data_IF_094123851797
#
_entry.id   IF_094123851797
#
_cell.length_a   1.000
_cell.length_b   1.000
_cell.length_c   1.000
_cell.angle_alpha   90.00
_cell.angle_beta   90.00
_cell.angle_gamma   90.00
#
_symmetry.space_group_name_H-M   'P 1'
#
loop_
_entity.id
_entity.type
_entity.pdbx_description
1 polymer ?
#
# COMPACT_ATOMS: atom_id res chain seq x y z
N UNK A 1 -26.27 -28.81 -2.56
CA UNK A 1 -26.61 -30.63 -2.45
C UNK A 1 -25.43 -31.01 -1.82
N UNK A 2 -24.49 -30.57 -2.76
CA UNK A 2 -22.73 -31.37 -1.82
C UNK A 2 -22.59 -30.05 -0.54
N UNK A 3 -23.26 -28.97 -0.30
CA UNK A 3 -22.68 -28.02 0.98
C UNK A 3 -23.31 -28.40 2.06
N UNK A 4 -25.38 -28.70 1.90
CA UNK A 4 -25.79 -29.04 3.09
C UNK A 4 -25.35 -30.49 3.45
N UNK A 5 -24.52 -31.03 2.92
CA UNK A 5 -23.80 -32.59 3.26
C UNK A 5 -22.70 -32.35 3.83
N UNK A 6 -22.09 -31.08 3.63
CA UNK A 6 -20.77 -30.95 4.14
C UNK A 6 -21.30 -30.33 5.82
N UNK A 7 -21.80 -29.27 5.80
CA UNK A 7 -22.54 -28.68 7.31
C UNK A 7 -23.09 -29.53 7.91
N UNK A 8 -23.68 -30.49 7.45
CA UNK A 8 -24.61 -31.66 8.22
C UNK A 8 -23.11 -32.67 8.43
N UNK A 9 -22.30 -33.41 7.77
CA UNK A 9 -20.69 -33.85 8.44
C UNK A 9 -20.25 -32.58 9.29
N UNK A 10 -19.91 -31.30 9.07
CA UNK A 10 -19.09 -30.49 10.42
C UNK A 10 -20.04 -30.78 11.50
N UNK A 11 -21.37 -30.74 11.41
CA UNK A 11 -22.24 -30.41 12.40
C UNK A 11 -22.62 -31.76 13.49
N UNK A 12 -22.53 -32.79 12.12
CA UNK A 12 -22.19 -34.54 13.57
C UNK A 12 -20.53 -34.42 13.56
N UNK A 13 -19.71 -33.84 13.21
CA UNK A 13 -18.10 -33.85 13.52
C UNK A 13 -18.16 -32.25 15.28
N UNK A 14 -18.58 -32.14 14.85
CA UNK A 14 -18.96 -31.09 15.88
C UNK A 14 -19.59 -31.47 17.34
N UNK A 15 -20.62 -32.76 17.07
CA UNK A 15 -21.93 -33.29 18.09
C UNK A 15 -20.73 -34.13 18.50
N UNK A 16 -19.37 -35.06 17.85
CA UNK A 16 -18.69 -35.72 18.51
C UNK A 16 -16.90 -35.29 19.50
N UNK A 17 -17.19 -33.86 19.26
CA UNK A 17 -16.65 -32.91 19.94
C UNK A 17 -17.20 -33.13 21.44
N UNK A 18 -16.91 -34.22 22.20
CA UNK A 18 -17.54 -34.51 23.74
C UNK A 18 -16.66 -33.72 24.45
N UNK A 19 -17.62 -32.52 25.25
CA UNK A 19 -16.84 -31.99 26.31
C UNK A 19 -15.51 -31.51 26.75
N UNK A 20 -14.44 -31.62 25.28
CA UNK A 20 -13.32 -31.35 25.16
C UNK A 20 -12.52 -29.94 25.48
N UNK A 21 -13.68 -29.20 26.61
CA UNK A 21 -13.63 -27.88 26.75
C UNK A 21 -12.92 -27.71 27.95
N UNK A 22 -11.47 -28.54 28.44
CA UNK A 22 -11.01 -28.17 29.88
C UNK A 22 -9.61 -29.36 29.71
N UNK A 23 -9.05 -29.96 29.01
CA UNK A 23 -8.30 -30.83 29.22
C UNK A 23 -7.36 -31.44 28.31
N UNK A 24 -6.20 -30.48 28.23
CA UNK A 24 -5.32 -30.90 26.89
C UNK A 24 -5.11 -32.58 27.37
N UNK A 25 -4.69 -32.67 28.58
CA UNK A 25 -4.11 -33.81 28.74
C UNK A 25 -5.00 -35.04 28.34
N UNK A 26 -5.82 -34.86 28.43
CA UNK A 26 -7.21 -36.18 27.66
C UNK A 26 -7.10 -35.54 26.24
N UNK A 27 -7.22 -34.61 25.17
CA UNK A 27 -6.74 -34.99 24.29
C UNK A 27 -5.17 -35.78 23.90
N UNK A 28 -4.23 -35.59 24.52
CA UNK A 28 -2.82 -36.07 24.37
C UNK A 28 -3.67 -37.61 24.20
N UNK A 29 -4.10 -38.06 25.25
CA UNK A 29 -4.73 -39.26 25.48
C UNK A 29 -5.32 -39.96 24.18
N UNK A 30 -6.10 -39.48 23.87
CA UNK A 30 -7.54 -39.54 22.82
C UNK A 30 -6.22 -39.62 21.68
N UNK A 31 -5.96 -38.95 21.18
CA UNK A 31 -4.67 -39.20 20.07
C UNK A 31 -3.57 -40.77 20.25
N UNK A 32 -3.47 -40.41 21.20
CA UNK A 32 -2.25 -41.92 21.54
C UNK A 32 -3.49 -42.57 21.18
N UNK A 33 -4.53 -43.28 21.91
CA UNK A 33 -5.53 -43.83 21.56
C UNK A 33 -5.73 -44.22 20.52
N UNK A 34 -6.07 -43.08 19.69
CA UNK A 34 -6.70 -43.19 18.08
C UNK A 34 -5.51 -43.34 17.52
N UNK A 35 -4.06 -43.02 17.02
CA UNK A 35 -3.63 -42.88 16.52
C UNK A 35 -3.46 -43.47 14.96
N UNK A 36 -4.09 -45.00 15.25
CA UNK A 36 -4.01 -45.44 13.97
C UNK A 36 -5.43 -45.25 13.27
N UNK A 37 -6.53 -44.64 13.35
CA UNK A 37 -7.90 -44.04 13.04
C UNK A 37 -7.04 -42.61 12.44
N UNK A 38 -7.15 -42.57 10.52
CA UNK A 38 -6.99 -41.23 10.74
C UNK A 38 -7.69 -40.22 10.43
N UNK A 39 -9.32 -40.45 10.63
CA UNK A 39 -10.36 -39.57 11.17
C UNK A 39 -10.32 -38.77 12.35
N UNK A 40 -10.28 -39.75 13.31
CA UNK A 40 -10.52 -39.52 14.86
C UNK A 40 -8.75 -38.89 14.89
N UNK A 41 -7.82 -39.03 14.40
CA UNK A 41 -6.50 -38.35 14.52
C UNK A 41 -6.33 -36.90 14.01
N UNK A 42 -7.07 -36.98 12.82
CA UNK A 42 -7.15 -35.74 12.41
C UNK A 42 -8.08 -34.63 13.25
N UNK A 43 -9.25 -35.52 13.67
CA UNK A 43 -9.97 -34.43 14.79
C UNK A 43 -9.15 -34.17 15.86
N UNK A 44 -8.45 -35.27 16.32
CA UNK A 44 -7.77 -34.39 17.66
C UNK A 44 -6.94 -33.56 17.29
N UNK A 45 -6.32 -33.77 16.35
CA UNK A 45 -5.14 -32.62 15.63
C UNK A 45 -5.56 -31.06 15.27
N UNK A 46 -7.04 -31.27 14.75
CA UNK A 46 -7.64 -29.94 14.58
C UNK A 46 -8.35 -29.54 16.04
N UNK A 47 -8.55 -29.72 16.68
CA UNK A 47 -9.13 -29.83 18.50
C UNK A 47 -7.96 -28.87 18.66
N UNK A 48 -6.84 -29.64 19.39
CA UNK A 48 -5.99 -29.13 19.02
C UNK A 48 -4.87 -27.63 19.00
N UNK A 49 -5.32 -27.63 17.53
CA UNK A 49 -4.78 -26.19 17.18
C UNK A 49 -6.20 -25.13 17.14
N UNK A 50 -7.48 -25.68 17.31
CA UNK A 50 -8.62 -24.28 18.04
C UNK A 50 -8.33 -24.13 19.34
N UNK A 51 -7.73 -24.66 20.32
CA UNK A 51 -7.49 -24.62 21.46
C UNK A 51 -6.55 -23.91 21.45
N UNK A 52 -5.31 -24.13 20.65
CA UNK A 52 -4.57 -23.19 20.47
C UNK A 52 -4.26 -21.64 20.16
N UNK A 53 -5.75 -21.57 19.36
CA UNK A 53 -5.32 -20.24 18.82
C UNK A 53 -6.43 -19.59 19.67
N UNK A 54 -6.95 -20.31 20.54
CA UNK A 54 -7.84 -19.73 21.54
C UNK A 54 -6.82 -19.14 23.15
N UNK A 55 -5.92 -20.15 23.18
CA UNK A 55 -5.29 -19.67 24.11
C UNK A 55 -3.64 -20.16 24.10
N UNK A 56 -3.08 -19.06 23.18
CA UNK A 56 -1.39 -18.62 23.11
C UNK A 56 -0.39 -19.59 24.13
N UNK A 57 -0.84 -19.36 25.35
CA UNK A 57 -0.07 -19.57 26.64
C UNK A 57 -0.03 -21.28 26.52
N UNK A 58 -0.62 -22.14 26.09
CA UNK A 58 -0.10 -23.58 25.67
C UNK A 58 1.13 -24.05 25.67
N UNK A 59 1.52 -23.69 24.89
CA UNK A 59 2.96 -23.69 24.04
C UNK A 59 4.02 -23.14 24.93
N UNK A 60 3.71 -22.48 26.00
CA UNK A 60 4.94 -22.68 27.31
C UNK A 60 4.64 -24.44 27.96
N UNK A 61 3.94 -24.87 27.63
CA UNK A 61 4.33 -26.27 28.09
C UNK A 61 5.38 -27.23 26.69
N UNK A 62 6.21 -27.98 27.76
CA UNK A 62 7.02 -28.60 26.57
C UNK A 62 6.24 -29.57 25.80
N UNK A 63 5.39 -30.17 26.20
CA UNK A 63 4.41 -31.06 26.09
C UNK A 63 3.98 -30.80 24.77
N UNK A 64 3.26 -30.04 24.79
CA UNK A 64 2.33 -29.05 23.76
C UNK A 64 3.29 -28.90 22.58
N UNK A 65 4.31 -28.04 23.00
CA UNK A 65 5.17 -27.83 21.36
C UNK A 65 5.76 -28.83 21.18
N UNK A 66 6.06 -29.69 21.73
CA UNK A 66 6.37 -31.39 21.14
C UNK A 66 5.61 -32.14 20.47
N UNK A 67 4.22 -31.64 21.06
CA UNK A 67 2.78 -32.50 20.15
C UNK A 67 2.92 -31.29 19.10
N UNK A 68 3.17 -30.31 18.78
CA UNK A 68 2.90 -29.82 17.75
C UNK A 68 4.28 -30.25 16.44
N UNK A 69 5.03 -30.33 17.08
CA UNK A 69 6.39 -30.89 16.05
C UNK A 69 6.21 -31.77 15.63
N UNK A 70 5.42 -32.80 16.17
CA UNK A 70 5.43 -34.31 16.09
C UNK A 70 4.27 -34.71 15.18
N UNK A 71 3.14 -34.19 15.95
CA UNK A 71 1.69 -34.83 15.42
C UNK A 71 1.17 -34.33 14.67
N UNK A 72 1.54 -32.40 14.70
CA UNK A 72 0.66 -31.49 13.55
C UNK A 72 1.63 -31.47 12.30
N UNK A 73 0.97 -31.77 11.18
CA UNK A 73 1.55 -31.39 9.79
C UNK A 73 0.97 -29.96 9.28
N UNK A 74 1.35 -29.92 8.36
CA UNK A 74 1.44 -28.23 7.78
C UNK A 74 -0.51 -28.45 7.27
N UNK A 75 -0.49 -29.51 6.50
CA UNK A 75 -2.13 -29.33 6.06
C UNK A 75 -3.21 -29.11 6.93
N UNK A 76 -2.96 -29.89 7.97
CA UNK A 76 -4.05 -29.90 9.18
C UNK A 76 -4.09 -28.18 9.60
N UNK A 77 -3.05 -26.96 9.49
CA UNK A 77 -3.94 -26.00 9.58
C UNK A 77 -4.79 -24.97 8.26
N UNK A 78 -4.71 -25.58 6.98
CA UNK A 78 -5.99 -25.55 6.20
C UNK A 78 -6.92 -26.02 6.80
N UNK A 79 -7.69 -26.67 7.53
CA UNK A 79 -8.54 -27.38 8.15
C UNK A 79 -9.03 -25.94 9.48
N UNK A 80 -8.38 -25.20 9.59
CA UNK A 80 -8.78 -23.68 10.66
C UNK A 80 -9.35 -22.82 9.81
N UNK A 81 -10.54 -22.57 10.39
CA UNK A 81 -11.30 -21.23 9.64
C UNK A 81 -10.14 -19.86 10.33
N UNK A 82 -9.59 -19.31 9.40
CA UNK A 82 -8.89 -18.13 9.20
C UNK A 82 -9.56 -17.01 9.14
N UNK A 83 -10.49 -16.31 10.08
CA UNK A 83 -11.12 -14.98 9.99
C UNK A 83 -10.09 -13.92 9.23
N UNK A 84 -8.88 -13.79 9.10
CA UNK A 84 -8.06 -13.05 8.42
C UNK A 84 -6.71 -13.45 8.35
N UNK A 85 -6.13 -12.68 7.36
CA UNK A 85 -4.30 -13.04 7.03
C UNK A 85 -4.19 -12.68 8.08
N UNK A 86 -3.99 -11.49 8.61
CA UNK A 86 -3.36 -10.99 9.88
C UNK A 86 -3.41 -12.21 11.25
N UNK A 87 -4.22 -12.19 11.34
CA UNK A 87 -4.50 -13.64 12.51
C UNK A 87 -3.74 -14.66 12.40
N UNK A 88 -3.67 -14.82 11.07
CA UNK A 88 -2.68 -15.95 10.99
C UNK A 88 -0.91 -15.32 11.26
N UNK A 89 -0.45 -14.31 10.75
CA UNK A 89 0.62 -13.57 11.60
C UNK A 89 0.49 -13.52 12.80
N UNK A 90 -0.56 -13.15 13.78
CA UNK A 90 -0.53 -13.21 15.03
C UNK A 90 -0.18 -14.44 16.06
N UNK A 91 -0.23 -15.67 14.88
CA UNK A 91 -0.51 -16.79 15.23
C UNK A 91 0.86 -17.79 14.77
N UNK A 92 1.72 -17.13 13.73
CA UNK A 92 2.82 -17.37 13.05
C UNK A 92 3.80 -16.87 14.01
N UNK A 93 3.63 -15.69 14.54
CA UNK A 93 4.47 -14.64 15.87
C UNK A 93 4.41 -15.82 17.40
N UNK A 94 3.36 -16.05 17.89
CA UNK A 94 3.01 -17.29 18.89
C UNK A 94 4.10 -18.27 18.63
N UNK A 95 4.09 -19.08 17.37
CA UNK A 95 4.80 -20.36 16.95
C UNK A 95 6.57 -19.90 17.16
N UNK A 96 6.92 -18.77 16.99
CA UNK A 96 8.31 -18.05 16.91
C UNK A 96 8.76 -18.26 18.43
N UNK A 97 7.78 -17.95 19.12
CA UNK A 97 8.11 -17.63 20.60
C UNK A 97 8.10 -18.79 21.47
N UNK A 98 7.77 -20.24 20.53
CA UNK A 98 7.48 -21.11 21.19
C UNK A 98 9.29 -21.83 22.14
N UNK A 99 9.22 -22.31 22.97
CA UNK A 99 10.63 -22.75 23.66
C UNK A 99 10.59 -24.30 23.21
N UNK A 100 11.37 -24.77 21.95
CA UNK A 100 11.45 -25.86 21.81
C UNK A 100 12.82 -26.19 22.20
N UNK A 101 13.37 -27.28 23.17
CA UNK A 101 14.87 -27.87 23.29
C UNK A 101 15.36 -28.97 22.52
N UNK A 102 14.60 -29.53 21.78
CA UNK A 102 15.17 -30.15 20.51
C UNK A 102 15.64 -29.40 19.41
N UNK A 103 16.57 -29.73 18.81
CA UNK A 103 16.75 -28.66 17.41
C UNK A 103 15.60 -29.47 16.34
N UNK A 104 15.50 -30.70 16.64
CA UNK A 104 14.44 -31.20 14.85
C UNK A 104 13.20 -30.91 15.46
N UNK A 105 12.47 -30.60 16.51
CA UNK A 105 11.57 -30.37 16.71
C UNK A 105 11.33 -28.79 16.24
N UNK A 106 12.21 -27.90 17.05
CA UNK A 106 12.38 -26.65 16.79
C UNK A 106 12.42 -26.81 14.82
N UNK A 107 12.66 -27.71 14.46
CA UNK A 107 12.73 -27.15 12.87
C UNK A 107 11.79 -27.60 12.07
N UNK A 108 10.75 -27.97 12.71
CA UNK A 108 9.30 -28.50 12.29
C UNK A 108 8.32 -28.03 12.30
N UNK A 109 8.61 -26.95 13.73
CA UNK A 109 7.69 -25.97 14.02
C UNK A 109 8.04 -24.61 13.06
N UNK A 110 9.08 -24.32 12.73
CA UNK A 110 9.91 -23.38 11.84
C UNK A 110 9.12 -23.98 10.10
N UNK A 111 8.93 -24.61 10.30
CA UNK A 111 8.30 -25.20 8.78
C UNK A 111 6.71 -25.31 8.82
N UNK A 112 6.33 -24.82 9.95
CA UNK A 112 4.86 -24.46 9.95
C UNK A 112 4.68 -23.62 9.83
N UNK A 113 5.26 -22.31 10.85
CA UNK A 113 5.17 -21.12 10.26
C UNK A 113 6.03 -20.79 8.46
N UNK A 114 6.64 -21.40 8.14
CA UNK A 114 7.05 -20.92 6.87
C UNK A 114 5.87 -21.38 6.25
N UNK A 115 4.83 -22.63 6.30
CA UNK A 115 3.49 -22.81 5.55
C UNK A 115 2.17 -21.71 5.82
N UNK A 116 2.46 -21.01 7.16
CA UNK A 116 1.34 -20.30 7.39
C UNK A 116 1.67 -18.92 7.37
N UNK A 117 2.79 -18.71 6.46
CA UNK A 117 3.26 -17.22 5.43
C UNK A 117 3.09 -17.26 4.30
N UNK A 118 3.17 -18.55 3.81
CA UNK A 118 2.65 -18.89 2.60
C UNK A 118 1.11 -18.75 2.11
N UNK A 119 0.78 -19.51 3.23
CA UNK A 119 -1.20 -18.93 3.04
C UNK A 119 -1.36 -17.77 3.16
N UNK A 120 -1.11 -16.45 4.06
CA UNK A 120 -1.50 -15.60 4.71
C UNK A 120 -0.74 -14.65 3.06
N UNK A 121 0.24 -14.83 2.72
CA UNK A 121 0.45 -14.17 1.52
C UNK A 121 -0.35 -14.56 0.27
N UNK A 122 -0.92 -15.84 -0.24
CA UNK A 122 -2.07 -16.30 -1.24
C UNK A 122 -3.40 -15.23 -0.66
N UNK A 123 -3.77 -15.52 1.06
CA UNK A 123 -4.56 -15.07 1.12
C UNK A 123 -4.42 -13.36 0.51
N UNK A 124 -4.04 -12.97 1.03
CA UNK A 124 -3.61 -11.25 0.89
C UNK A 124 -3.43 -10.94 -0.87
N UNK A 125 -3.30 -11.97 -1.76
CA UNK A 125 -2.95 -11.82 -3.55
C UNK A 125 -4.66 -11.97 -3.76
N UNK A 126 -5.42 -13.08 -3.08
CA UNK A 126 -6.52 -13.19 -3.23
C UNK A 126 -7.67 -11.74 -2.76
N UNK A 127 -7.65 -11.35 -1.76
CA UNK A 127 -8.24 -9.84 -0.93
C UNK A 127 -7.73 -8.74 -1.90
N UNK A 128 -6.48 -8.84 -2.67
CA UNK A 128 -5.93 -7.69 -3.53
C UNK A 128 -5.66 -6.76 -2.31
N UNK A 129 -5.22 -7.12 -1.37
CA UNK A 129 -4.77 -6.26 -0.25
C UNK A 129 -2.91 -5.95 -0.84
N UNK A 130 -2.55 -5.13 -1.43
CA UNK A 130 -1.08 -4.82 -1.93
C UNK A 130 -0.22 -4.59 -1.23
N UNK A 131 -0.72 -3.91 -0.17
CA UNK A 131 -0.02 -3.19 1.11
C UNK A 131 0.31 -4.74 2.07
N UNK A 132 -0.65 -5.11 2.82
CA UNK A 132 -0.28 -5.86 3.52
C UNK A 132 0.70 -7.35 3.20
N UNK A 133 0.34 -8.03 1.70
CA UNK A 133 1.49 -8.22 1.03
C UNK A 133 2.76 -7.84 0.83
N UNK A 134 2.84 -6.57 0.48
CA UNK A 134 4.33 -6.23 0.24
C UNK A 134 4.92 -5.89 1.67
N UNK A 135 4.10 -5.45 2.41
CA UNK A 135 4.89 -5.38 3.82
C UNK A 135 5.44 -7.15 4.75
N UNK A 136 4.72 -7.78 4.28
CA UNK A 136 4.60 -9.10 4.70
C UNK A 136 5.92 -10.33 3.81
N UNK A 137 6.20 -9.24 2.45
CA UNK A 137 7.26 -10.06 1.51
C UNK A 137 8.29 -9.49 2.26
N UNK A 138 8.17 -8.17 2.25
CA UNK A 138 9.20 -7.50 3.32
C UNK A 138 9.93 -8.29 4.38
N UNK A 139 9.35 -8.24 5.42
CA UNK A 139 9.97 -8.71 6.36
C UNK A 139 9.73 -10.42 6.20
N UNK A 140 9.62 -11.24 5.32
CA UNK A 140 9.27 -12.71 5.37
C UNK A 140 11.05 -13.26 5.02
N UNK A 141 11.61 -13.84 5.62
CA UNK A 141 12.93 -14.14 5.87
C UNK A 141 13.76 -14.94 4.99
N UNK A 142 13.98 -14.32 3.64
CA UNK A 142 14.54 -15.55 2.85
C UNK A 142 15.93 -15.70 2.68
N UNK A 143 16.17 -16.72 3.09
CA UNK A 143 17.52 -17.31 3.02
C UNK A 143 18.02 -17.29 2.09
N UNK A 144 19.16 -17.38 1.05
CA UNK A 144 19.29 -17.50 -0.06
C UNK A 144 19.08 -19.24 -0.67
N UNK A 145 19.10 -20.00 0.46
CA UNK A 145 18.71 -21.43 0.28
C UNK A 145 17.28 -22.00 -0.56
N UNK A 146 16.83 -20.77 -0.39
CA UNK A 146 15.31 -21.29 -0.61
C UNK A 146 15.03 -20.58 -2.02
N UNK A 147 15.08 -22.20 -2.74
CA UNK A 147 14.88 -22.03 -4.29
C UNK A 147 13.49 -22.08 -4.89
N UNK A 148 12.60 -21.49 -4.08
CA UNK A 148 10.77 -21.64 -3.93
C UNK A 148 10.39 -20.42 -4.92
N UNK A 149 10.07 -21.07 -5.85
CA UNK A 149 9.21 -20.24 -7.37
C UNK A 149 8.56 -19.46 -7.29
N UNK A 150 7.73 -19.69 -6.22
CA UNK A 150 6.39 -19.06 -5.80
C UNK A 150 6.65 -17.94 -4.88
N UNK A 151 7.22 -17.87 -3.67
CA UNK A 151 7.81 -16.37 -3.26
C UNK A 151 8.62 -15.48 -4.45
N UNK A 152 9.51 -16.17 -5.10
CA UNK A 152 9.80 -15.06 -6.27
C UNK A 152 8.85 -14.24 -7.19
N UNK A 153 8.16 -15.34 -7.60
CA UNK A 153 6.47 -14.59 -8.47
C UNK A 153 5.73 -13.66 -7.64
N UNK A 154 5.55 -13.99 -6.49
CA UNK A 154 5.12 -13.46 -5.19
C UNK A 154 4.92 -11.88 -4.99
N UNK A 155 7.20 -11.78 -4.97
CA UNK A 155 7.69 -10.48 -5.11
C UNK A 155 8.18 -9.47 -6.03
N UNK A 156 7.99 -10.58 -7.05
CA UNK A 156 7.77 -9.66 -8.82
C UNK A 156 6.50 -9.24 -8.57
N UNK A 157 5.66 -9.69 -8.59
CA UNK A 157 4.33 -8.68 -8.68
C UNK A 157 3.91 -7.81 -7.24
N UNK A 158 4.26 -7.90 -6.13
CA UNK A 158 4.51 -7.01 -5.53
C UNK A 158 5.23 -5.62 -5.90
N UNK A 159 6.81 -5.96 -6.80
CA UNK A 159 7.34 -5.02 -6.98
C UNK A 159 7.07 -4.60 -8.54
N UNK A 160 6.39 -4.72 -9.32
CA UNK A 160 5.63 -4.40 -10.73
C UNK A 160 3.99 -3.60 -10.01
N UNK A 161 3.71 -3.70 -9.40
CA UNK A 161 2.48 -3.28 -8.29
C UNK A 161 3.03 -1.63 -8.02
N UNK A 162 4.02 -1.99 -6.91
CA UNK A 162 5.00 -0.38 -6.71
C UNK A 162 5.15 0.71 -7.81
N UNK A 163 6.05 0.11 -8.77
CA UNK A 163 6.30 0.40 -10.45
C UNK A 163 5.02 1.29 -10.72
N UNK A 164 4.02 0.39 -10.90
CA UNK A 164 2.59 1.10 -11.41
C UNK A 164 2.08 2.14 -10.27
N UNK A 165 2.59 2.56 -9.12
CA UNK A 165 1.45 2.50 -8.52
C UNK A 165 2.44 4.00 -8.09
N UNK A 166 3.71 4.15 -8.67
CA UNK A 166 4.74 5.28 -8.39
C UNK A 166 4.57 5.64 -9.69
N UNK A 167 4.46 5.39 -11.07
CA UNK A 167 4.38 5.53 -12.42
C UNK A 167 2.67 6.46 -12.43
N UNK A 168 1.73 5.90 -11.87
CA UNK A 168 0.36 6.66 -11.86
C UNK A 168 0.56 7.90 -10.94
N UNK A 169 1.23 8.25 -10.01
CA UNK A 169 1.42 9.48 -9.21
C UNK A 169 2.65 10.36 -10.16
N UNK A 170 3.30 9.72 -11.34
CA UNK A 170 4.65 10.57 -12.19
C UNK A 170 3.63 10.59 -13.20
N UNK A 171 2.95 10.52 -13.60
CA UNK A 171 1.77 10.86 -14.57
C UNK A 171 1.28 11.84 -14.28
N UNK A 172 0.83 12.22 -13.06
CA UNK A 172 -0.27 13.15 -12.78
C UNK A 172 0.36 14.42 -12.49
N UNK A 173 1.79 13.86 -11.58
CA UNK A 173 2.76 15.05 -11.74
C UNK A 173 3.20 16.19 -12.88
N UNK A 174 3.51 14.50 -14.09
CA UNK A 174 3.77 15.32 -14.78
C UNK A 174 2.93 16.40 -16.18
N UNK A 175 1.87 15.27 -15.95
CA UNK A 175 0.66 15.92 -16.63
C UNK A 175 0.40 17.44 -15.60
N UNK A 176 0.54 17.84 -14.71
CA UNK A 176 0.88 18.95 -13.79
C UNK A 176 1.59 20.32 -14.59
N UNK A 177 2.91 20.00 -14.48
CA UNK A 177 4.10 20.08 -14.78
C UNK A 177 3.51 20.91 -16.43
N UNK A 178 3.18 20.16 -17.68
CA UNK A 178 3.40 20.66 -19.08
C UNK A 178 2.26 21.73 -18.75
N UNK A 179 0.73 21.45 -18.23
CA UNK A 179 -0.06 22.32 -17.93
C UNK A 179 0.42 23.55 -17.76
N UNK A 180 1.40 23.83 -16.44
CA UNK A 180 1.70 25.11 -16.37
C UNK A 180 2.59 25.68 -17.08
N UNK A 181 3.99 24.78 -17.66
CA UNK A 181 4.72 25.36 -18.63
C UNK A 181 3.42 26.33 -20.19
N UNK A 182 2.56 25.28 -19.93
CA UNK A 182 1.78 25.68 -21.18
C UNK A 182 0.92 27.33 -20.69
N UNK A 183 1.04 27.16 -19.22
CA UNK A 183 0.08 28.39 -19.31
C UNK A 183 1.54 29.66 -18.76
N UNK A 184 2.30 29.24 -18.44
CA UNK A 184 3.52 30.44 -18.08
C UNK A 184 3.92 31.12 -19.97
N UNK A 185 4.08 29.79 -20.55
CA UNK A 185 4.30 30.25 -22.09
C UNK A 185 3.47 31.27 -22.84
N UNK A 186 2.41 30.28 -22.64
CA UNK A 186 1.36 31.30 -23.57
C UNK A 186 0.22 32.12 -23.13
N UNK A 187 0.08 31.50 -21.62
CA UNK A 187 -1.54 32.04 -21.20
C UNK A 187 -1.23 33.68 -20.55
N UNK A 188 -0.41 33.43 -19.50
CA UNK A 188 0.02 34.60 -19.20
C UNK A 188 0.78 35.36 -19.87
N UNK A 189 1.66 35.32 -20.57
CA UNK A 189 2.08 36.52 -21.13
C UNK A 189 0.45 37.29 -22.74
N UNK A 190 -0.42 36.23 -22.55
CA UNK A 190 -1.48 36.70 -23.79
C UNK A 190 -2.34 37.81 -22.35
N UNK A 191 -2.49 36.97 -21.43
CA UNK A 191 -3.36 37.79 -19.96
C UNK A 191 -2.26 38.93 -19.88
N UNK A 192 -1.18 39.36 -19.65
CA UNK A 192 -0.21 40.21 -19.38
C UNK A 192 -0.50 41.83 -20.31
N UNK A 193 -0.21 41.27 -21.88
CA UNK A 193 -0.30 42.42 -22.91
C UNK A 193 -1.67 42.69 -23.26
N UNK A 194 -2.75 41.55 -23.12
CA UNK A 194 -4.24 42.39 -23.21
C UNK A 194 -4.39 43.35 -21.95
N UNK A 195 -3.91 42.86 -20.69
CA UNK A 195 -4.36 43.77 -19.69
C UNK A 195 -3.88 45.19 -19.58
N UNK A 196 -2.13 45.16 -20.11
CA UNK A 196 -1.46 46.14 -19.91
C UNK A 196 -1.85 47.61 -21.17
N UNK A 197 -1.90 46.44 -22.56
CA UNK A 197 -2.11 47.68 -23.72
C UNK A 197 -3.72 47.56 -24.19
N UNK A 198 -4.31 47.08 -23.57
CA UNK A 198 -5.51 47.63 -23.51
C UNK A 198 -6.19 48.36 -22.92
N UNK A 199 -5.25 48.92 -21.80
CA UNK A 199 -5.45 50.26 -20.99
C UNK A 199 -4.71 51.12 -21.51
N UNK A 200 -4.00 50.81 -22.11
CA UNK A 200 -2.59 52.06 -22.49
C UNK A 200 -3.58 52.52 -24.10
N UNK A 201 -4.37 51.53 -24.89
CA UNK A 201 -4.78 51.59 -25.73
C UNK A 201 -6.58 52.98 -25.76
N UNK A 202 -7.25 52.54 -24.25
CA UNK A 202 -7.96 53.53 -24.09
C UNK A 202 -7.48 55.08 -23.38
N UNK A 203 -6.35 54.85 -22.67
CA UNK A 203 -5.77 56.12 -22.74
C UNK A 203 -5.40 57.06 -23.54
N UNK A 204 -4.98 56.49 -24.94
CA UNK A 204 -4.84 56.72 -26.17
C UNK A 204 -5.85 57.36 -26.44
N UNK A 205 -6.49 56.58 -26.97
CA UNK A 205 -7.76 57.35 -27.19
C UNK A 205 -8.59 58.32 -26.68
N UNK A 206 -8.28 58.61 -25.36
CA UNK A 206 -9.48 60.01 -24.26
C UNK A 206 -8.02 60.79 -25.04
N UNK A 207 -6.43 60.32 -24.77
CA UNK A 207 -5.91 61.95 -24.61
C UNK A 207 -5.91 62.31 -26.63
N UNK A 208 -5.91 61.74 -27.45
CA UNK A 208 -5.83 61.98 -28.72
C UNK A 208 -6.46 62.90 -29.12
N UNK A 209 -7.83 63.22 -28.12
CA UNK A 209 -8.61 64.41 -28.45
C UNK A 209 -7.84 65.48 -27.86
N UNK A 210 -6.59 65.48 -27.52
CA UNK A 210 -6.11 66.67 -27.00
C UNK A 210 -4.62 66.56 -27.85
N UNK A 211 -3.97 67.46 -28.22
CA UNK A 211 -2.94 67.30 -28.94
C UNK A 211 -1.71 67.45 -27.67
N UNK A 212 -1.12 65.80 -27.96
CA UNK A 212 0.17 65.96 -27.14
C UNK A 212 1.33 65.42 -28.38
N UNK A 213 2.39 65.78 -27.41
CA UNK A 213 3.73 65.92 -28.39
C UNK A 213 4.08 64.52 -28.51
N UNK A 214 5.16 64.66 -29.37
CA UNK A 214 6.10 63.23 -30.40
C UNK A 214 6.42 62.44 -28.47
N UNK A 215 5.70 62.22 -28.05
CA UNK A 215 6.28 61.20 -26.93
C UNK A 215 5.50 60.17 -26.89
N UNK A 216 5.58 59.48 -28.13
CA UNK A 216 4.60 58.17 -28.26
C UNK A 216 4.66 57.07 -27.56
N UNK A 217 3.22 56.35 -26.92
CA UNK A 217 3.38 55.33 -25.78
C UNK A 217 3.80 54.13 -26.42
N UNK A 218 4.40 53.15 -25.91
CA UNK A 218 5.21 51.83 -26.26
C UNK A 218 4.10 50.90 -25.95
N UNK A 219 3.26 49.95 -27.10
CA UNK A 219 2.71 49.01 -26.73
C UNK A 219 3.68 47.81 -26.26
N UNK A 220 3.46 46.92 -25.54
CA UNK A 220 3.90 45.21 -25.21
C UNK A 220 4.06 44.77 -26.47
N UNK A 221 4.89 43.98 -26.94
CA UNK A 221 4.95 42.92 -27.39
C UNK A 221 4.62 41.28 -27.25
N UNK A 222 4.49 40.25 -27.70
CA UNK A 222 4.49 38.87 -27.35
C UNK A 222 5.68 38.24 -26.81
N UNK A 223 7.15 39.11 -27.12
CA UNK A 223 8.05 38.81 -26.57
C UNK A 223 8.23 39.29 -25.25
N UNK A 224 8.02 40.58 -24.73
CA UNK A 224 7.73 41.62 -23.60
C UNK A 224 6.84 40.80 -22.95
N UNK A 225 5.84 40.25 -23.04
CA UNK A 225 5.15 39.52 -22.03
C UNK A 225 5.63 37.97 -21.53
N UNK A 226 6.26 37.29 -22.44
CA UNK A 226 7.02 36.28 -22.63
C UNK A 226 8.16 36.48 -21.45
N UNK A 227 8.67 37.86 -21.60
CA UNK A 227 9.62 37.69 -21.06
C UNK A 227 9.22 37.92 -19.34
N UNK A 228 8.36 38.90 -19.25
CA UNK A 228 7.93 38.97 -17.78
C UNK A 228 7.62 37.83 -17.51
N UNK A 229 6.37 37.15 -18.07
CA UNK A 229 5.86 35.81 -17.58
C UNK A 229 7.15 34.55 -16.82
N UNK A 230 8.23 34.65 -17.87
CA UNK A 230 9.38 33.64 -17.09
C UNK A 230 10.35 34.45 -16.27
N UNK A 231 9.98 35.41 -15.99
CA UNK A 231 11.02 35.97 -15.05
C UNK A 231 10.41 36.00 -13.53
N UNK A 232 9.08 36.18 -14.53
CA UNK A 232 7.87 36.13 -12.78
C UNK A 232 7.71 34.98 -12.02
N UNK A 233 7.62 34.13 -13.17
CA UNK A 233 7.15 32.80 -12.37
C UNK A 233 8.56 31.82 -11.86
N UNK A 234 9.51 32.18 -12.62
CA UNK A 234 10.93 32.12 -12.03
C UNK A 234 11.49 33.13 -10.17
N UNK A 235 10.69 34.14 -10.28
CA UNK A 235 10.59 34.51 -9.42
C UNK A 235 12.02 35.41 -8.88
N UNK A 236 12.84 35.50 -10.45
CA UNK A 236 13.84 36.64 -10.43
C UNK A 236 13.09 38.12 -10.99
N UNK A 237 12.13 38.15 -11.29
CA UNK A 237 12.02 39.80 -11.08
C UNK A 237 12.96 40.39 -11.53
N UNK A 238 13.55 41.02 -12.24
CA UNK A 238 14.34 42.33 -13.16
C UNK A 238 13.50 43.66 -13.01
N UNK A 239 12.80 43.86 -12.88
CA UNK A 239 11.50 44.87 -12.92
C UNK A 239 11.88 45.81 -13.77
N UNK A 240 12.03 45.61 -14.47
CA UNK A 240 12.33 46.42 -15.88
C UNK A 240 11.13 46.23 -17.03
N UNK A 241 10.09 45.28 -16.71
CA UNK A 241 9.12 45.25 -17.46
C UNK A 241 7.42 45.11 -15.83
N UNK A 242 7.22 45.61 -15.35
CA UNK A 242 6.19 45.37 -14.21
C UNK A 242 4.52 45.87 -14.62
N UNK A 243 3.53 45.35 -14.21
CA UNK A 243 2.32 45.81 -14.24
C UNK A 243 1.46 46.91 -13.96
N UNK A 244 1.29 47.86 -14.51
CA UNK A 244 0.94 49.15 -14.23
C UNK A 244 -0.65 49.22 -13.88
N UNK A 245 -0.79 48.26 -14.49
CA UNK A 245 -3.05 48.14 -14.42
C UNK A 245 -3.89 47.46 -13.19
N UNK A 246 -4.49 47.86 -12.40
CA UNK A 246 -4.89 47.03 -11.31
C UNK A 246 -4.38 44.78 -11.63
N UNK A 247 -5.35 45.16 -13.03
CA UNK A 247 -5.88 43.59 -13.89
C UNK A 247 -4.47 43.29 -13.69
N UNK A 248 -3.15 44.02 -14.33
CA UNK A 248 -1.80 43.55 -14.42
C UNK A 248 -1.21 42.81 -13.21
N UNK A 249 -1.54 43.44 -12.49
CA UNK A 249 -1.09 43.24 -11.00
C UNK A 249 -1.87 42.30 -10.02
N UNK A 250 -3.22 41.51 -10.31
CA UNK A 250 -3.56 40.65 -10.16
C UNK A 250 -3.12 39.49 -10.60
N UNK A 251 -2.79 39.52 -12.10
CA UNK A 251 -2.08 38.54 -13.21
C UNK A 251 -1.05 38.12 -12.38
N UNK A 252 0.04 39.46 -12.23
CA UNK A 252 1.51 39.02 -11.68
C UNK A 252 1.25 38.38 -9.87
N UNK A 253 0.50 38.62 -9.29
CA UNK A 253 -0.04 37.70 -8.13
C UNK A 253 -0.24 36.14 -8.02
N UNK A 254 -0.93 36.05 -9.13
CA UNK A 254 -1.24 34.56 -9.09
C UNK A 254 -0.22 34.00 -10.25
N UNK A 255 0.58 34.29 -10.82
CA UNK A 255 1.94 34.05 -11.34
C UNK A 255 2.71 33.91 -10.34
N UNK A 256 3.49 34.64 -9.43
CA UNK A 256 4.01 34.45 -8.84
C UNK A 256 4.06 33.19 -7.61
N UNK A 257 2.51 33.74 -7.24
CA UNK A 257 2.58 32.06 -6.15
C UNK A 257 2.33 30.79 -7.00
N UNK A 258 1.52 30.75 -8.45
CA UNK A 258 1.61 29.69 -9.17
C UNK A 258 3.36 28.82 -9.40
N UNK A 259 3.88 29.61 -9.56
CA UNK A 259 5.07 29.69 -9.93
C UNK A 259 6.41 29.11 -8.65
N UNK A 260 6.15 29.67 -7.50
CA UNK A 260 7.14 29.33 -6.12
C UNK A 260 6.33 27.95 -5.62
N UNK A 261 5.00 28.05 -6.08
CA UNK A 261 3.90 26.88 -5.67
C UNK A 261 5.03 24.99 -6.26
N UNK A 262 5.28 25.43 -7.53
CA UNK A 262 5.94 24.15 -8.58
C UNK A 262 7.06 24.22 -8.68
N UNK A 263 8.08 25.49 -7.64
CA UNK A 263 9.27 24.69 -7.77
C UNK A 263 9.88 24.25 -6.70
N UNK A 264 8.59 23.86 -5.67
CA UNK A 264 8.62 23.24 -4.63
C UNK A 264 8.01 21.82 -4.50
N UNK A 265 7.84 20.74 -5.67
CA UNK A 265 7.12 20.09 -6.38
C UNK A 265 8.04 19.28 -6.95
#
# INVERSE_FOLDING_TARGET
MRDAALTDLIQEYQSALPEMDSNIEELHTFYREHQQDQDLSAQARLAFLMLLTQNPELLQDAKNAEFLAQAIGPADFDNLQWETPAHMLEFCDTLYGCRIAEEENAQEVRMHVRYLLQQALRRYEEEEDWEALFSLVEIAPTSPMMNDSELRRLRHLARVYELRRVRRNRFILYGYLIVQVLLVLIVFPLLFINAENGELQRRVEELANVEIGDEGYRLFTYTDGLYWAVITAGSIGYGDITPMTTTGKLIAGTLGTMGVVTVGV
#
